data_IF_028082866463
#
_entry.id   IF_028082866463
#
_cell.length_a   1.000
_cell.length_b   1.000
_cell.length_c   1.000
_cell.angle_alpha   90.00
_cell.angle_beta   90.00
_cell.angle_gamma   90.00
#
_symmetry.space_group_name_H-M   'P 1'
#
loop_
_entity.id
_entity.type
_entity.pdbx_description
1 polymer ?
#
# COMPACT_ATOMS: atom_id res chain seq x y z
N UNK A 1 10.47 -36.87 31.28
CA UNK A 1 11.52 -36.76 29.98
C UNK A 1 10.88 -36.92 28.83
N UNK A 2 9.36 -36.65 28.57
CA UNK A 2 8.56 -36.24 27.28
C UNK A 2 8.67 -35.08 26.84
N UNK A 3 8.71 -33.76 27.22
CA UNK A 3 9.04 -32.61 27.00
C UNK A 3 9.94 -31.99 26.08
N UNK A 4 11.09 -32.07 26.73
CA UNK A 4 12.30 -31.80 25.77
C UNK A 4 12.47 -32.19 24.20
N UNK A 5 11.89 -33.30 23.53
CA UNK A 5 11.98 -33.75 22.21
C UNK A 5 10.52 -32.79 21.64
N UNK A 6 9.49 -32.42 22.08
CA UNK A 6 8.85 -31.37 21.76
C UNK A 6 9.27 -30.26 21.39
N UNK A 7 10.00 -29.20 21.93
CA UNK A 7 10.14 -28.01 20.93
C UNK A 7 11.20 -28.34 20.44
N UNK A 8 12.28 -29.58 20.00
CA UNK A 8 13.09 -29.51 18.56
C UNK A 8 12.32 -29.97 17.74
N UNK A 9 11.39 -30.89 18.05
CA UNK A 9 10.73 -31.60 16.64
C UNK A 9 9.99 -30.45 16.31
N UNK A 10 8.87 -29.78 16.98
CA UNK A 10 8.24 -28.80 15.81
C UNK A 10 8.72 -27.33 15.68
N UNK A 11 10.03 -26.76 16.33
CA UNK A 11 10.85 -26.13 15.54
C UNK A 11 11.07 -25.97 14.23
N UNK A 12 11.68 -27.02 13.62
CA UNK A 12 12.30 -27.30 12.67
C UNK A 12 10.56 -27.34 11.70
N UNK A 13 9.50 -28.06 12.19
CA UNK A 13 8.21 -28.31 11.15
C UNK A 13 7.73 -26.79 11.03
N UNK A 14 7.60 -25.96 12.31
CA UNK A 14 7.39 -24.35 12.41
C UNK A 14 8.11 -23.57 11.11
N UNK A 15 9.53 -23.84 10.98
CA UNK A 15 10.43 -23.52 9.99
C UNK A 15 10.02 -23.66 8.75
N UNK A 16 9.69 -24.88 8.78
CA UNK A 16 9.06 -25.62 6.94
C UNK A 16 8.05 -25.59 6.97
N UNK A 17 7.04 -25.02 7.64
CA UNK A 17 5.65 -24.38 7.46
C UNK A 17 5.84 -22.97 7.12
N UNK A 18 7.03 -22.02 8.37
CA UNK A 18 6.81 -20.79 7.41
C UNK A 18 7.74 -20.79 5.68
N UNK A 19 8.36 -21.88 5.70
CA UNK A 19 9.00 -21.68 4.36
C UNK A 19 7.96 -21.98 3.17
N UNK A 20 7.07 -22.81 3.61
CA UNK A 20 6.36 -23.19 2.44
C UNK A 20 4.87 -22.10 2.94
N UNK A 21 4.59 -21.66 3.58
CA UNK A 21 4.20 -20.31 3.61
C UNK A 21 4.48 -19.19 2.69
N UNK A 22 5.89 -18.92 2.88
CA UNK A 22 6.27 -17.85 2.18
C UNK A 22 6.55 -18.62 0.39
N UNK A 23 6.83 -20.09 0.42
CA UNK A 23 6.53 -19.93 -0.79
C UNK A 23 5.16 -20.25 -1.63
N UNK A 24 4.32 -20.67 -0.84
CA UNK A 24 2.45 -20.11 -1.35
C UNK A 24 2.75 -18.82 -1.49
N UNK A 25 2.99 -17.87 -0.34
CA UNK A 25 2.37 -16.34 -0.98
C UNK A 25 3.14 -16.02 -1.96
N UNK A 26 4.71 -16.27 -2.37
CA UNK A 26 5.20 -15.92 -3.25
C UNK A 26 5.03 -16.43 -5.11
N UNK A 27 4.37 -17.63 -5.08
CA UNK A 27 4.22 -18.03 -5.77
C UNK A 27 2.50 -17.88 -6.13
N UNK A 28 1.92 -17.75 -5.22
CA UNK A 28 0.48 -17.34 -5.03
C UNK A 28 0.59 -15.76 -5.71
N UNK A 29 1.41 -14.83 -5.15
CA UNK A 29 1.73 -13.08 -5.65
C UNK A 29 2.13 -12.92 -7.01
N UNK A 30 2.78 -14.79 -7.85
CA UNK A 30 3.03 -14.63 -8.81
C UNK A 30 1.46 -14.28 -9.76
N UNK A 31 0.41 -14.91 -9.54
CA UNK A 31 -0.92 -14.34 -10.13
C UNK A 31 -0.96 -12.88 -10.18
N UNK A 32 -1.87 -12.77 -11.28
CA UNK A 32 -1.73 -11.28 -11.22
C UNK A 32 -3.29 -10.90 -10.45
N UNK A 33 -4.44 -12.09 -10.31
CA UNK A 33 -5.43 -12.45 -9.69
C UNK A 33 -4.76 -11.96 -8.05
N UNK A 34 -4.16 -12.95 -7.56
CA UNK A 34 -3.87 -12.60 -6.43
C UNK A 34 -2.99 -11.22 -5.61
N UNK A 35 -2.08 -10.66 -7.16
CA UNK A 35 -1.70 -9.75 -6.50
C UNK A 35 -2.43 -8.82 -6.42
N UNK A 36 -3.63 -8.17 -7.35
CA UNK A 36 -4.86 -7.33 -7.05
C UNK A 36 -5.12 -7.42 -5.87
N UNK A 37 -5.62 -8.99 -5.63
CA UNK A 37 -6.34 -8.91 -4.00
C UNK A 37 -5.39 -8.55 -3.16
N UNK A 38 -4.34 -8.86 -3.35
CA UNK A 38 -3.54 -8.43 -1.76
C UNK A 38 -3.73 -7.14 -1.88
N UNK A 39 -3.44 -5.74 -3.14
CA UNK A 39 -3.16 -4.65 -2.90
C UNK A 39 -4.28 -4.20 -2.50
N UNK A 40 -6.06 -4.62 -3.05
CA UNK A 40 -6.28 -3.99 -2.39
C UNK A 40 -6.75 -3.94 -0.76
N UNK A 41 -6.48 -5.04 -0.23
CA UNK A 41 -6.41 -5.57 1.08
C UNK A 41 -5.69 -4.94 1.90
N UNK A 42 -4.17 -4.64 1.34
CA UNK A 42 -3.28 -3.58 1.74
C UNK A 42 -4.18 -2.20 1.73
N UNK A 43 -4.29 -1.95 1.06
CA UNK A 43 -5.23 -0.80 0.63
C UNK A 43 -5.97 -0.40 1.69
N UNK A 44 -6.78 -1.07 2.56
CA UNK A 44 -7.66 -1.41 4.08
C UNK A 44 -6.59 -1.16 4.94
N UNK A 45 -5.43 -1.70 4.51
CA UNK A 45 -4.65 -1.53 6.60
C UNK A 45 -4.81 0.41 6.81
N UNK A 46 -4.49 0.39 7.68
CA UNK A 46 -4.58 1.95 8.12
C UNK A 46 -3.23 2.42 8.16
N UNK A 47 -2.08 1.73 8.18
CA UNK A 47 -1.02 2.16 8.38
C UNK A 47 -0.35 2.31 6.34
N UNK A 48 -0.73 1.28 5.98
CA UNK A 48 -0.52 1.44 4.43
C UNK A 48 -1.55 1.84 3.32
N UNK A 49 -2.34 1.66 3.38
CA UNK A 49 -3.70 2.37 2.82
C UNK A 49 -3.66 3.44 2.12
N UNK A 50 -3.34 4.81 3.24
CA UNK A 50 -3.32 5.42 3.15
C UNK A 50 -2.30 5.97 2.24
N UNK A 51 -1.00 5.68 2.36
CA UNK A 51 0.39 5.83 1.86
C UNK A 51 0.47 5.32 0.15
N UNK A 52 -0.23 4.11 0.02
CA UNK A 52 -0.70 3.41 -1.27
C UNK A 52 -1.78 4.34 -1.92
N UNK A 53 -2.75 5.08 -2.02
CA UNK A 53 -3.63 5.73 -1.91
C UNK A 53 -3.19 7.00 -2.54
N UNK A 54 -2.41 7.26 -1.84
CA UNK A 54 -1.81 9.24 -1.96
C UNK A 54 -0.75 8.86 -2.98
N UNK A 55 0.16 7.84 -3.24
CA UNK A 55 1.64 7.51 -3.97
C UNK A 55 0.88 7.29 -5.37
N UNK A 56 -0.32 6.22 -5.59
CA UNK A 56 -1.03 6.53 -6.76
C UNK A 56 -1.59 7.63 -7.45
N UNK A 57 -2.80 8.12 -6.38
CA UNK A 57 -3.34 9.45 -6.85
C UNK A 57 -2.09 10.65 -7.09
N UNK A 58 -1.09 10.97 -6.88
CA UNK A 58 0.07 11.22 -6.72
C UNK A 58 0.78 11.49 -8.26
N UNK A 59 0.92 9.65 -8.52
CA UNK A 59 1.42 9.66 -9.88
C UNK A 59 0.45 9.95 -10.71
N UNK A 60 -0.96 9.71 -10.89
CA UNK A 60 -2.31 9.57 -11.85
C UNK A 60 -2.29 11.45 -11.99
N UNK A 61 -2.00 12.32 -11.28
CA UNK A 61 -2.11 13.69 -11.56
C UNK A 61 -0.88 14.25 -11.78
N UNK A 62 0.69 14.20 -11.76
CA UNK A 62 1.77 14.21 -12.04
C UNK A 62 1.47 13.90 -13.42
N UNK A 63 1.33 12.25 -14.05
CA UNK A 63 1.22 12.33 -15.55
C UNK A 63 0.15 12.72 -15.99
N UNK A 64 -1.10 13.05 -15.91
CA UNK A 64 -2.52 13.89 -16.80
C UNK A 64 -1.93 15.17 -16.75
N UNK A 65 -1.44 15.47 -15.49
CA UNK A 65 -0.74 17.29 -15.88
C UNK A 65 0.17 17.09 -16.94
N UNK A 66 1.38 16.67 -16.70
CA UNK A 66 2.38 16.48 -17.55
C UNK A 66 1.83 16.28 -19.37
N UNK A 67 0.62 15.32 -19.50
CA UNK A 67 0.11 15.29 -20.96
C UNK A 67 -0.78 16.01 -21.18
N UNK A 68 -1.23 17.08 -20.70
CA UNK A 68 -2.43 18.12 -20.59
C UNK A 68 -1.52 19.12 -20.72
N UNK A 69 -0.04 19.51 -20.46
CA UNK A 69 0.61 19.99 -20.73
C UNK A 69 1.38 20.32 -22.12
N UNK A 70 1.68 18.64 -22.45
CA UNK A 70 2.04 19.01 -23.61
C UNK A 70 0.48 18.60 -24.63
N UNK A 71 -0.23 19.21 -24.33
CA UNK A 71 -1.37 19.69 -25.15
C UNK A 71 -1.83 18.29 -26.09
N UNK A 72 -2.33 17.03 -25.01
CA UNK A 72 -2.66 16.18 -25.36
C UNK A 72 -4.12 16.18 -24.68
N UNK A 73 -4.98 15.94 -25.76
CA UNK A 73 -6.60 15.98 -25.42
C UNK A 73 -6.82 15.39 -24.06
N UNK A 74 -7.84 16.09 -23.28
CA UNK A 74 -8.33 15.99 -21.85
C UNK A 74 -8.18 13.97 -22.09
N UNK A 75 -9.44 13.59 -23.03
CA UNK A 75 -10.11 12.53 -22.73
C UNK A 75 -8.67 11.34 -22.78
N UNK A 76 -8.10 11.62 -24.31
CA UNK A 76 -6.82 10.64 -24.42
C UNK A 76 -5.95 10.79 -22.87
N UNK A 77 -5.50 12.00 -22.54
CA UNK A 77 -4.78 12.36 -21.34
C UNK A 77 -5.16 11.39 -20.24
N UNK A 78 -6.43 11.29 -19.95
CA UNK A 78 -7.17 10.87 -18.67
C UNK A 78 -7.32 9.47 -18.94
N UNK A 79 -7.23 9.07 -20.16
CA UNK A 79 -7.21 7.25 -20.35
C UNK A 79 -5.68 7.20 -20.34
N UNK A 80 -4.59 7.59 -21.14
CA UNK A 80 -3.40 7.17 -20.61
C UNK A 80 -3.04 7.34 -19.01
N UNK A 81 -3.49 7.93 -18.37
CA UNK A 81 -3.08 8.45 -16.79
C UNK A 81 -3.98 6.93 -15.88
N UNK A 82 -5.14 6.89 -16.47
CA UNK A 82 -5.62 5.70 -15.84
C UNK A 82 -5.07 4.71 -15.97
N UNK A 83 -4.13 4.07 -16.93
CA UNK A 83 -3.26 2.94 -17.37
C UNK A 83 -2.05 2.84 -16.23
N UNK A 84 -1.72 4.30 -15.34
CA UNK A 84 -0.44 3.92 -14.51
C UNK A 84 -1.02 3.82 -13.16
N UNK A 85 -2.45 3.56 -12.85
CA UNK A 85 -2.89 2.92 -12.07
C UNK A 85 -2.97 1.69 -11.68
N UNK A 86 -2.31 1.45 -9.95
CA UNK A 86 -2.48 0.01 -9.97
C UNK A 86 -3.44 -0.45 -9.06
N UNK A 87 -4.47 0.53 -8.62
CA UNK A 87 -5.21 0.01 -7.14
C UNK A 87 -6.28 -0.27 -8.55
N UNK A 88 -7.14 -1.26 -8.19
CA UNK A 88 -8.49 -1.29 -8.91
C UNK A 88 -9.62 -0.34 -8.30
N UNK A 89 -9.66 -0.14 -7.27
CA UNK A 89 -10.79 1.20 -6.53
C UNK A 89 -10.33 2.25 -7.28
N UNK A 90 -9.19 2.60 -7.61
CA UNK A 90 -8.76 4.02 -7.95
C UNK A 90 -9.32 4.19 -9.51
N UNK A 91 -8.80 2.70 -10.19
CA UNK A 91 -8.99 2.56 -11.65
C UNK A 91 -10.27 3.09 -11.81
N UNK A 92 -11.07 1.89 -10.93
CA UNK A 92 -12.54 1.89 -11.71
C UNK A 92 -13.35 3.52 -11.62
N UNK A 93 -13.00 4.45 -10.26
CA UNK A 93 -13.60 5.41 -9.98
C UNK A 93 -12.99 5.97 -11.15
N UNK A 94 -11.83 6.57 -11.14
CA UNK A 94 -11.17 7.07 -12.28
C UNK A 94 -11.90 6.96 -14.01
N UNK A 95 -11.94 5.48 -14.17
CA UNK A 95 -12.62 5.09 -15.38
C UNK A 95 -14.52 5.86 -15.88
N UNK A 96 -14.86 5.49 -13.78
CA UNK A 96 -16.57 6.29 -14.23
C UNK A 96 -16.19 8.12 -14.34
N UNK A 97 -14.97 8.99 -13.68
CA UNK A 97 -14.48 9.93 -14.03
C UNK A 97 -14.16 10.46 -15.65
N UNK A 98 -13.94 9.26 -16.24
CA UNK A 98 -13.66 9.21 -18.19
C UNK A 98 -15.13 9.47 -18.49
N UNK A 99 -15.80 8.77 -18.20
CA UNK A 99 -17.42 8.32 -18.77
C UNK A 99 -18.38 9.95 -18.60
N UNK A 100 -17.60 10.10 -17.43
CA UNK A 100 -18.33 11.61 -17.31
C UNK A 100 -18.20 12.91 -17.72
N UNK A 101 -16.58 12.68 -18.26
CA UNK A 101 -15.96 13.62 -18.81
C UNK A 101 -16.44 13.59 -20.52
N UNK A 102 -16.72 12.26 -21.10
CA UNK A 102 -17.46 12.27 -22.71
C UNK A 102 -18.90 12.33 -22.67
N UNK A 103 -19.34 12.52 -21.78
CA UNK A 103 -20.59 13.04 -21.55
C UNK A 103 -20.65 14.63 -21.32
N UNK A 104 -19.42 15.27 -21.51
CA UNK A 104 -19.43 16.92 -20.99
C UNK A 104 -19.50 17.13 -19.35
N UNK A 105 -19.27 16.53 -18.30
CA UNK A 105 -18.94 16.49 -17.44
C UNK A 105 -17.88 17.30 -17.27
N UNK A 106 -17.48 18.12 -15.84
CA UNK A 106 -15.93 18.76 -15.67
C UNK A 106 -15.08 17.40 -14.95
N UNK A 107 -14.02 17.33 -14.43
CA UNK A 107 -13.15 16.45 -14.26
C UNK A 107 -13.63 16.74 -12.68
N UNK A 108 -13.77 17.85 -11.88
CA UNK A 108 -14.02 17.77 -10.65
C UNK A 108 -15.43 17.17 -10.40
N UNK A 109 -16.35 17.04 -11.30
CA UNK A 109 -17.47 16.45 -10.88
C UNK A 109 -17.61 15.24 -11.16
N UNK A 110 -16.60 14.81 -12.10
CA UNK A 110 -16.58 13.24 -12.26
C UNK A 110 -16.08 12.20 -11.22
N UNK A 111 -14.91 13.52 -10.29
CA UNK A 111 -14.09 12.94 -8.95
C UNK A 111 -14.85 13.25 -7.67
N UNK A 112 -15.90 14.01 -8.23
CA UNK A 112 -16.47 14.31 -6.44
C UNK A 112 -17.01 13.13 -5.93
N UNK A 113 -17.70 12.02 -6.55
CA UNK A 113 -18.19 11.07 -6.00
C UNK A 113 -17.74 9.98 -5.50
N UNK A 114 -15.86 10.06 -5.62
CA UNK A 114 -15.32 8.99 -5.14
C UNK A 114 -14.71 9.53 -4.23
N UNK A 115 -14.48 8.35 -3.13
CA UNK A 115 -14.89 8.72 -1.45
C UNK A 115 -12.79 8.85 -1.15
N UNK A 116 -12.29 8.50 -2.25
CA UNK A 116 -10.77 8.57 -2.28
C UNK A 116 -10.45 9.85 -2.25
N UNK A 117 -11.18 11.10 -3.07
CA UNK A 117 -10.91 12.31 -3.22
C UNK A 117 -11.42 13.33 -2.39
N UNK A 118 -10.77 13.92 -1.15
CA UNK A 118 -11.81 14.93 -0.81
C UNK A 118 -11.83 16.47 -1.08
N UNK A 119 -12.36 17.08 -0.12
CA UNK A 119 -12.83 18.59 -0.56
C UNK A 119 -11.53 19.29 -1.30
N UNK A 120 -10.36 18.86 -0.27
CA UNK A 120 -8.98 19.63 -0.84
C UNK A 120 -8.42 19.36 -1.93
N UNK A 121 -8.44 18.46 -2.10
CA UNK A 121 -7.84 17.47 -3.64
C UNK A 121 -8.96 18.04 -4.92
N UNK A 122 -10.19 17.95 -4.57
CA UNK A 122 -11.06 18.39 -5.31
C UNK A 122 -10.86 19.87 -6.06
N UNK A 123 -10.61 21.13 -5.26
CA UNK A 123 -10.59 22.13 -4.92
C UNK A 123 -9.01 22.48 -5.81
N UNK A 124 -8.17 21.56 -5.83
CA UNK A 124 -7.16 22.33 -6.35
C UNK A 124 -7.17 22.15 -8.32
N UNK A 125 -7.91 20.92 -8.32
CA UNK A 125 -8.80 20.80 -9.91
C UNK A 125 -9.67 21.90 -10.44
N UNK A 126 -10.62 22.35 -9.41
CA UNK A 126 -11.92 22.80 -9.59
C UNK A 126 -11.10 24.57 -10.15
N UNK A 127 -10.04 24.48 -9.49
CA UNK A 127 -9.29 25.79 -9.46
C UNK A 127 -8.79 26.04 -10.89
N UNK A 128 -8.20 24.93 -11.49
CA UNK A 128 -7.01 24.52 -12.69
C UNK A 128 -8.06 24.54 -13.74
N UNK A 129 -9.58 23.72 -13.78
CA UNK A 129 -10.95 23.97 -14.21
C UNK A 129 -11.17 25.23 -14.94
N UNK A 130 -11.48 25.82 -13.73
CA UNK A 130 -12.17 27.74 -13.84
C UNK A 130 -11.42 28.73 -14.30
N UNK A 131 -10.24 28.04 -14.16
CA UNK A 131 -8.66 29.54 -14.55
C UNK A 131 -8.57 28.85 -15.85
N UNK A 132 -8.64 27.70 -16.33
CA UNK A 132 -8.04 27.05 -17.62
C UNK A 132 -6.80 26.89 -17.05
N UNK A 133 -5.73 26.78 -16.09
CA UNK A 133 -4.72 26.38 -15.76
C UNK A 133 -4.54 24.72 -14.86
N UNK A 134 -5.14 23.40 -15.53
CA UNK A 134 -5.77 22.46 -15.16
C UNK A 134 -4.21 21.94 -15.19
N UNK A 135 -3.42 21.66 -15.90
CA UNK A 135 -2.54 21.15 -15.99
C UNK A 135 -1.47 21.45 -14.72
N UNK A 136 -1.00 22.57 -14.70
CA UNK A 136 -0.25 23.49 -13.60
C UNK A 136 -0.76 22.63 -11.99
N UNK A 137 -2.25 22.96 -12.09
CA UNK A 137 -2.89 22.39 -10.60
C UNK A 137 -2.91 20.95 -10.32
N UNK A 138 -2.78 20.22 -11.86
CA UNK A 138 -2.75 18.84 -11.50
C UNK A 138 -1.31 18.21 -10.79
N UNK A 139 -0.33 19.17 -11.60
CA UNK A 139 1.33 18.87 -11.18
C UNK A 139 1.05 19.23 -9.90
N UNK A 140 0.76 20.37 -9.17
CA UNK A 140 0.64 20.89 -7.71
C UNK A 140 0.03 19.66 -6.78
N UNK A 141 -0.89 19.22 -7.34
CA UNK A 141 -1.32 18.32 -6.72
C UNK A 141 -0.92 16.76 -6.55
N UNK A 142 -0.05 16.65 -7.43
CA UNK A 142 0.99 15.59 -7.69
C UNK A 142 2.06 15.29 -7.00
N UNK A 143 2.43 16.74 -6.76
CA UNK A 143 3.65 16.79 -6.01
C UNK A 143 3.09 16.90 -4.43
N UNK A 144 1.81 17.65 -4.05
CA UNK A 144 1.41 17.63 -2.63
C UNK A 144 1.45 16.01 -2.19
N UNK A 145 1.15 15.35 -3.17
CA UNK A 145 0.55 13.91 -2.95
C UNK A 145 1.53 12.73 -2.49
N UNK A 146 2.73 13.25 -3.43
CA UNK A 146 3.82 12.75 -3.22
C UNK A 146 4.54 13.15 -2.20
N UNK A 147 4.60 14.21 -1.84
CA UNK A 147 5.37 14.62 -0.44
C UNK A 147 4.31 13.90 0.65
N UNK A 148 3.40 14.22 1.03
CA UNK A 148 2.35 13.31 2.03
C UNK A 148 2.69 12.21 2.26
N UNK A 149 2.55 11.45 0.60
CA UNK A 149 2.74 9.87 0.79
C UNK A 149 4.67 9.48 0.96
N UNK A 150 5.48 10.13 1.09
CA UNK A 150 6.87 10.27 1.16
C UNK A 150 7.09 10.43 2.80
N UNK A 151 6.12 10.85 3.44
CA UNK A 151 5.75 11.26 4.97
C UNK A 151 5.21 10.36 5.74
N UNK A 152 4.01 9.27 5.14
CA UNK A 152 3.32 7.67 5.38
C UNK A 152 4.55 7.23 5.02
N UNK A 153 5.22 7.09 4.42
CA UNK A 153 6.40 5.99 4.24
C UNK A 153 7.51 5.77 5.15
N UNK A 154 7.63 7.52 6.04
CA UNK A 154 8.80 7.57 7.05
C UNK A 154 8.28 6.80 8.44
N UNK A 155 7.05 7.05 8.56
CA UNK A 155 6.03 6.69 9.39
C UNK A 155 5.95 5.35 9.34
N UNK A 156 6.02 4.61 8.26
CA UNK A 156 6.09 3.30 8.07
C UNK A 156 7.32 2.32 8.49
N UNK A 157 8.16 3.11 7.48
CA UNK A 157 9.77 2.53 7.84
C UNK A 157 10.14 2.75 9.77
N UNK A 158 9.51 3.75 10.48
CA UNK A 158 9.56 3.68 11.97
C UNK A 158 9.04 2.78 12.83
N UNK A 159 8.03 2.12 11.60
CA UNK A 159 7.83 0.87 12.58
C UNK A 159 8.43 -0.55 12.40
N UNK A 160 9.44 -0.50 11.59
CA UNK A 160 10.40 -1.27 12.46
C UNK A 160 11.02 -1.57 13.05
N UNK A 161 11.63 -0.34 14.21
CA UNK A 161 12.34 -0.31 15.28
C UNK A 161 11.32 -0.76 16.32
N UNK A 162 10.25 -1.00 16.56
CA UNK A 162 9.30 -1.45 17.30
C UNK A 162 9.49 -3.11 17.28
N UNK A 163 9.25 -3.05 16.04
CA UNK A 163 9.19 -4.66 15.26
C UNK A 163 10.78 -5.74 15.80
N UNK A 164 11.77 -4.27 15.33
CA UNK A 164 13.21 -5.18 15.89
C UNK A 164 13.14 -5.83 17.11
N UNK A 165 12.59 -4.62 18.14
CA UNK A 165 13.04 -4.51 19.20
C UNK A 165 11.73 -6.30 19.78
N UNK A 166 10.27 -6.14 19.47
CA UNK A 166 9.75 -7.20 19.61
C UNK A 166 10.46 -8.48 18.93
N UNK A 167 11.18 -8.86 17.88
CA UNK A 167 12.08 -9.67 17.52
C UNK A 167 12.64 -10.31 18.92
N UNK A 168 13.77 -9.58 18.76
CA UNK A 168 14.56 -9.24 19.78
C UNK A 168 14.45 -10.28 20.92
N UNK A 169 13.24 -9.50 21.23
CA UNK A 169 12.80 -10.17 22.94
C UNK A 169 12.17 -11.32 22.97
N UNK A 170 11.60 -11.49 21.72
CA UNK A 170 11.25 -13.01 21.79
C UNK A 170 11.88 -14.12 21.08
N UNK A 171 13.34 -13.92 20.39
CA UNK A 171 14.46 -14.42 20.66
C UNK A 171 15.01 -14.59 22.08
N UNK A 172 14.97 -13.74 22.43
CA UNK A 172 16.18 -13.72 24.09
C UNK A 172 14.76 -14.50 25.09
N UNK A 173 13.32 -14.45 24.79
CA UNK A 173 12.45 -15.11 25.62
C UNK A 173 12.48 -16.31 25.39
N UNK A 174 12.91 -16.83 24.23
CA UNK A 174 12.27 -18.64 23.52
C UNK A 174 13.91 -19.04 24.24
N UNK A 175 15.31 -18.39 23.98
CA UNK A 175 16.53 -18.69 24.87
C UNK A 175 16.24 -18.84 26.11
N UNK A 176 15.62 -18.12 27.27
CA UNK A 176 15.10 -18.19 28.46
C UNK A 176 14.65 -19.02 29.05
N UNK A 177 13.14 -19.70 28.45
CA UNK A 177 12.72 -20.56 28.56
C UNK A 177 13.56 -22.20 28.13
N UNK A 178 14.38 -22.25 27.03
CA UNK A 178 15.14 -23.44 26.77
C UNK A 178 16.03 -23.34 28.06
N UNK A 179 17.02 -22.26 28.67
CA UNK A 179 18.04 -22.53 29.16
C UNK A 179 16.93 -23.01 30.50
N UNK A 180 16.00 -22.14 31.23
CA UNK A 180 15.15 -22.79 32.66
C UNK A 180 14.82 -23.85 32.57
N UNK A 181 14.34 -24.75 31.01
CA UNK A 181 14.01 -25.95 31.17
C UNK A 181 15.44 -27.08 31.10
N UNK A 182 16.40 -26.83 30.53
CA UNK A 182 17.61 -27.14 30.69
C UNK A 182 17.82 -27.42 32.08
N UNK A 183 18.12 -26.44 32.72
CA UNK A 183 18.46 -26.67 34.35
C UNK A 183 17.47 -27.06 35.17
N UNK A 184 16.26 -26.90 35.16
CA UNK A 184 14.80 -27.60 35.85
C UNK A 184 15.10 -29.52 35.43
N UNK A 185 15.86 -29.71 34.09
CA UNK A 185 15.92 -31.28 34.16
C UNK A 185 17.69 -31.55 34.42
N UNK A 186 18.31 -30.91 34.69
CA UNK A 186 19.16 -31.60 35.26
C UNK A 186 19.36 -31.43 36.85
N UNK A 187 18.34 -30.83 37.78
CA UNK A 187 18.36 -30.71 39.06
C UNK A 187 17.26 -32.17 39.47
N UNK A 188 16.44 -33.08 38.58
CA UNK A 188 15.73 -33.97 38.31
C UNK A 188 16.48 -35.36 38.56
N UNK A 189 17.40 -34.90 38.18
CA UNK A 189 19.02 -36.53 38.11
C UNK A 189 19.52 -37.00 38.59
N UNK A 190 19.99 -35.91 40.40
CA UNK A 190 20.72 -35.99 41.46
C UNK A 190 19.73 -35.62 42.38
#
# INVERSE_FOLDING_TARGET
>A
MESGVYVRGHLFEAALILAALVGIIVTSLSRESTRQALLQTLARVPVIGPWLVQSEIGRWATVLGSLLSNRVPVLTAMELAQGVIRLRLLRSGLERATKGLQQGLTLSAGLETQAWFPRTRLNLIRVGERSGELPKMLLALGHSQRDAAAVLQRRMLGLIEPIAILLIGAVIGVVMVAVMMAITSFDTLV
#
